data_IF_465283051546
#
_entry.id   IF_465283051546
#
_cell.length_a   1.000
_cell.length_b   1.000
_cell.length_c   1.000
_cell.angle_alpha   90.00
_cell.angle_beta   90.00
_cell.angle_gamma   90.00
#
_symmetry.space_group_name_H-M   'P 1'
#
loop_
_entity.id
_entity.type
_entity.pdbx_description
1 polymer ?
#
# COMPACT_ATOMS: atom_id res chain seq x y z
N UNK A 1 7.51 10.98 4.79
CA UNK A 1 6.71 9.69 5.09
C UNK A 1 7.18 9.32 5.85
N UNK A 2 6.29 8.48 6.43
CA UNK A 2 7.09 7.44 7.75
C UNK A 2 6.75 5.58 7.93
N UNK A 3 7.41 4.98 7.76
CA UNK A 3 7.19 3.19 8.56
C UNK A 3 7.51 3.15 9.23
N UNK A 4 6.41 2.03 10.18
CA UNK A 4 6.53 1.31 11.24
C UNK A 4 6.42 0.14 11.06
N UNK A 5 7.28 -0.48 11.52
CA UNK A 5 7.23 -2.12 10.95
C UNK A 5 7.44 -3.24 12.43
N UNK A 6 7.40 -4.34 12.51
CA UNK A 6 7.32 -5.05 13.68
C UNK A 6 9.20 -5.26 13.26
N UNK A 7 9.78 -5.63 12.14
CA UNK A 7 11.11 -5.62 11.60
C UNK A 7 11.82 -4.47 11.90
N UNK A 8 13.14 -4.78 11.98
CA UNK A 8 13.60 -3.72 12.28
C UNK A 8 14.73 -3.55 11.09
N UNK A 9 14.82 -2.43 10.71
CA UNK A 9 15.83 -2.06 9.58
C UNK A 9 16.99 -1.96 9.73
N UNK A 10 17.73 -3.06 9.22
CA UNK A 10 19.41 -3.42 9.72
C UNK A 10 20.01 -2.51 8.34
N UNK A 11 19.98 -2.24 7.47
CA UNK A 11 20.76 -1.35 6.20
C UNK A 11 19.92 -0.33 5.31
N UNK A 12 20.35 0.75 5.30
CA UNK A 12 20.33 1.61 4.67
C UNK A 12 20.38 2.04 3.68
N UNK A 13 20.58 2.00 2.24
CA UNK A 13 21.46 2.51 1.02
C UNK A 13 20.60 3.84 0.32
N UNK A 14 21.27 4.62 -0.22
CA UNK A 14 20.56 4.88 -1.46
C UNK A 14 20.82 4.62 -2.68
N UNK A 15 20.41 4.36 -3.50
CA UNK A 15 20.92 4.20 -5.15
C UNK A 15 19.21 4.78 -5.87
N UNK A 16 19.86 5.56 -6.58
CA UNK A 16 18.99 5.88 -8.00
C UNK A 16 18.79 5.22 -9.08
N UNK A 17 17.21 4.70 -9.13
CA UNK A 17 16.88 3.28 -8.97
C UNK A 17 15.85 3.32 -10.95
N UNK A 18 15.28 4.81 -11.10
CA UNK A 18 14.63 5.26 -12.49
C UNK A 18 15.75 6.22 -13.59
N UNK A 19 16.77 6.34 -12.60
CA UNK A 19 17.93 7.15 -13.56
C UNK A 19 17.79 8.61 -13.63
N UNK A 20 16.59 8.98 -12.78
CA UNK A 20 16.06 10.57 -12.96
C UNK A 20 17.31 11.77 -12.09
N UNK A 21 18.17 10.79 -11.43
CA UNK A 21 19.70 11.62 -11.29
C UNK A 21 18.99 12.15 -9.62
N UNK A 22 17.73 11.37 -8.67
CA UNK A 22 17.51 11.13 -7.63
C UNK A 22 17.12 10.28 -6.66
N UNK A 23 18.39 9.40 -5.59
CA UNK A 23 18.94 8.63 -5.06
C UNK A 23 17.59 8.38 -4.48
N UNK A 24 16.56 7.03 -4.67
CA UNK A 24 15.14 6.70 -3.64
C UNK A 24 16.47 5.70 -2.66
N UNK A 25 15.22 5.41 -1.51
CA UNK A 25 15.59 5.11 -0.17
C UNK A 25 15.92 3.07 -0.41
N UNK A 26 16.65 2.10 -0.22
CA UNK A 26 16.69 1.04 -0.33
C UNK A 26 16.73 0.69 1.18
N UNK A 27 16.06 -0.04 1.73
CA UNK A 27 15.99 -0.60 2.83
C UNK A 27 16.09 -2.17 3.15
N UNK A 28 17.38 -2.69 3.45
CA UNK A 28 17.47 -3.55 4.30
C UNK A 28 16.54 -4.20 5.80
N UNK A 29 15.78 -5.47 5.76
CA UNK A 29 14.71 -5.56 6.70
C UNK A 29 15.66 -7.09 7.41
N UNK A 30 15.47 -6.95 8.93
CA UNK A 30 15.76 -7.74 9.62
C UNK A 30 15.05 -9.51 9.73
N UNK A 31 14.08 -9.26 8.46
CA UNK A 31 13.64 -10.56 8.06
C UNK A 31 13.50 -10.95 6.37
N UNK A 32 14.52 -10.35 5.94
CA UNK A 32 15.59 -10.75 4.87
C UNK A 32 14.62 -9.98 3.48
N UNK A 33 13.66 -8.91 3.92
CA UNK A 33 12.70 -8.28 3.05
C UNK A 33 14.15 -7.13 2.30
N UNK A 34 14.37 -6.73 1.98
CA UNK A 34 14.58 -5.94 1.17
C UNK A 34 13.34 -4.79 -0.30
N UNK A 35 13.34 -3.78 0.47
CA UNK A 35 12.28 -2.83 -0.64
C UNK A 35 13.17 -1.51 -0.63
N UNK A 36 12.55 -0.92 -2.13
CA UNK A 36 13.26 0.53 -2.74
C UNK A 36 12.15 1.52 -2.61
N UNK A 37 12.19 2.54 -2.32
CA UNK A 37 10.93 3.61 -2.07
C UNK A 37 11.33 4.84 -2.56
N UNK A 38 10.24 5.72 -2.98
CA UNK A 38 10.37 7.02 -3.12
C UNK A 38 11.33 7.63 -1.69
N UNK A 39 11.75 8.90 -2.23
CA UNK A 39 12.25 9.43 -1.62
C UNK A 39 10.69 10.64 -1.01
N UNK A 40 10.07 10.90 -1.55
CA UNK A 40 9.11 11.95 -1.57
C UNK A 40 7.76 11.52 -1.08
N UNK A 41 7.40 10.58 -1.63
CA UNK A 41 5.88 9.58 -1.41
C UNK A 41 6.18 8.42 -0.50
N UNK A 42 7.28 8.12 -0.32
CA UNK A 42 6.96 6.41 0.59
C UNK A 42 6.67 5.46 -0.17
N UNK A 43 6.08 5.52 -1.43
CA UNK A 43 5.88 4.44 -1.92
C UNK A 43 6.71 3.14 -2.54
N UNK A 44 6.52 1.81 -2.58
CA UNK A 44 7.26 0.67 -2.88
C UNK A 44 7.41 0.69 -4.64
N UNK A 45 8.83 0.95 -4.91
CA UNK A 45 9.58 0.94 -6.53
C UNK A 45 9.90 -0.73 -6.64
N UNK A 46 10.33 -1.35 -5.64
CA UNK A 46 10.62 -2.71 -5.71
C UNK A 46 10.48 -3.34 -4.48
N UNK A 47 10.41 -4.17 -4.18
CA UNK A 47 10.08 -4.85 -3.17
C UNK A 47 11.01 -6.64 -3.45
N UNK A 48 11.88 -7.18 -2.84
CA UNK A 48 12.21 -8.64 -2.92
C UNK A 48 12.78 -9.33 -1.44
N UNK A 49 12.59 -10.37 -1.64
CA UNK A 49 13.09 -11.49 0.21
C UNK A 49 14.18 -12.04 -0.30
N UNK A 50 15.41 -12.15 0.87
CA UNK A 50 16.24 -13.42 0.44
C UNK A 50 15.75 -14.27 1.55
N UNK A 51 16.57 -15.18 1.99
CA UNK A 51 16.54 -16.21 2.37
C UNK A 51 16.32 -15.89 3.91
N UNK A 52 17.21 -14.80 4.55
CA UNK A 52 17.37 -14.96 5.52
C UNK A 52 17.74 -13.18 6.32
N UNK A 53 18.09 -12.89 7.09
CA UNK A 53 18.69 -11.04 7.66
C UNK A 53 19.15 -10.71 6.32
N UNK A 54 19.15 -9.45 6.11
CA UNK A 54 20.08 -9.04 4.85
C UNK A 54 21.25 -8.42 6.23
N UNK A 55 22.55 -8.66 5.30
CA UNK A 55 23.55 -8.36 5.99
C UNK A 55 24.11 -7.34 5.69
N UNK A 56 24.02 -6.64 4.08
CA UNK A 56 24.54 -5.72 3.59
C UNK A 56 23.89 -5.47 2.76
N UNK A 57 24.12 -4.30 2.05
CA UNK A 57 23.61 -3.32 0.67
C UNK A 57 24.62 -3.06 0.42
N UNK A 58 25.30 -2.87 -1.20
CA UNK A 58 25.88 -2.20 -1.56
C UNK A 58 25.80 -1.88 -3.42
N UNK A 59 26.76 -0.32 -3.39
CA UNK A 59 26.35 -0.55 -5.03
C UNK A 59 27.90 -0.63 -5.66
N UNK A 60 27.58 -0.89 -6.42
CA UNK A 60 29.34 -1.51 -7.09
C UNK A 60 29.08 -2.02 -8.61
N UNK A 61 29.50 -1.31 -9.33
CA UNK A 61 29.64 -1.99 -11.25
C UNK A 61 30.60 -3.60 -10.61
N UNK A 62 29.92 -4.44 -10.37
CA UNK A 62 30.32 -5.88 -10.57
C UNK A 62 30.36 -6.63 -12.01
N UNK A 63 30.26 -5.72 -12.83
CA UNK A 63 30.42 -6.27 -14.37
C UNK A 63 31.52 -5.84 -15.09
N UNK A 64 31.94 -4.84 -14.33
CA UNK A 64 32.81 -3.67 -15.29
C UNK A 64 32.36 -3.50 -16.77
N UNK A 65 30.92 -2.90 -16.55
CA UNK A 65 29.72 -2.71 -17.49
C UNK A 65 29.70 -0.83 -18.05
N UNK A 66 30.59 -0.32 -15.97
CA UNK A 66 30.21 1.49 -16.22
C UNK A 66 28.64 1.15 -15.49
N UNK A 67 28.22 0.50 -15.21
CA UNK A 67 26.92 0.62 -14.28
C UNK A 67 26.80 -0.05 -13.03
N UNK A 68 26.65 0.77 -12.11
CA UNK A 68 26.25 0.20 -10.76
C UNK A 68 25.43 -0.79 -10.36
N UNK A 69 25.58 -2.00 -9.89
CA UNK A 69 24.67 -2.85 -9.48
C UNK A 69 24.03 -2.61 -7.98
N UNK A 70 22.84 -2.43 -7.57
CA UNK A 70 22.45 -2.83 -6.38
C UNK A 70 22.48 -4.40 -6.10
N UNK A 71 23.86 -4.90 -4.98
CA UNK A 71 24.06 -6.10 -4.28
C UNK A 71 23.57 -6.18 -3.13
N UNK A 72 23.04 -6.89 -3.00
CA UNK A 72 22.72 -7.54 -1.45
C UNK A 72 22.89 -8.71 -1.12
N UNK A 73 23.21 -8.99 0.51
CA UNK A 73 24.00 -10.08 1.10
C UNK A 73 22.88 -10.62 2.07
N UNK A 74 22.52 -11.78 2.15
CA UNK A 74 21.71 -12.74 3.28
C UNK A 74 23.66 -12.37 4.45
N UNK A 75 22.62 -13.04 5.80
CA UNK A 75 23.77 -13.59 6.85
C UNK A 75 23.82 -15.06 6.85
N UNK A 76 22.93 -15.72 5.70
CA UNK A 76 23.44 -17.08 5.20
C UNK A 76 24.43 -16.94 4.29
N UNK A 77 24.88 -16.21 3.75
CA UNK A 77 25.60 -15.91 2.38
C UNK A 77 24.71 -15.87 1.00
N UNK A 78 23.98 -15.77 1.05
CA UNK A 78 23.10 -15.83 -0.08
C UNK A 78 23.28 -14.13 -0.58
N UNK A 79 23.76 -13.96 -2.00
CA UNK A 79 24.16 -12.50 -2.67
C UNK A 79 23.39 -12.91 -3.50
N UNK A 80 22.79 -11.59 -4.14
CA UNK A 80 21.90 -11.14 -5.39
C UNK A 80 21.98 -9.77 -5.75
N UNK A 81 21.88 -9.81 -6.70
CA UNK A 81 22.60 -8.68 -7.66
C UNK A 81 21.54 -8.08 -8.30
N UNK A 82 20.48 -6.88 -8.10
CA UNK A 82 19.83 -6.49 -9.06
C UNK A 82 19.94 -5.53 -10.07
N UNK A 83 20.42 -5.25 -11.24
CA UNK A 83 20.46 -4.34 -12.46
C UNK A 83 19.11 -3.53 -12.74
N UNK A 84 19.10 -2.12 -12.61
CA UNK A 84 17.93 -1.59 -12.85
C UNK A 84 18.42 -0.30 -13.93
N UNK A 85 17.57 -0.99 -14.98
CA UNK A 85 18.46 -0.59 -16.19
C UNK A 85 16.67 -0.07 -17.02
N UNK A 86 16.90 2.24 -17.39
CA UNK A 86 16.04 2.29 -18.03
C UNK A 86 14.77 0.96 -19.43
N UNK A 87 15.72 0.45 -19.57
CA UNK A 87 15.15 -0.41 -20.96
C UNK A 87 15.14 -1.81 -20.78
N UNK A 88 14.91 -2.56 -19.21
CA UNK A 88 14.48 -3.76 -19.18
C UNK A 88 12.51 -3.72 -18.47
N UNK A 89 11.63 -3.21 -19.69
CA UNK A 89 10.29 -3.35 -19.28
C UNK A 89 9.95 -4.73 -18.77
N UNK A 90 10.76 -6.04 -19.31
CA UNK A 90 9.77 -7.53 -18.77
C UNK A 90 10.28 -7.54 -17.30
N UNK A 91 11.17 -7.34 -16.79
CA UNK A 91 11.46 -7.44 -15.24
C UNK A 91 10.71 -6.76 -14.07
N UNK A 92 10.83 -5.08 -14.55
CA UNK A 92 9.97 -4.34 -13.96
C UNK A 92 8.23 -4.57 -13.97
N UNK A 93 8.14 -5.00 -15.26
CA UNK A 93 6.54 -5.21 -15.42
C UNK A 93 6.12 -6.30 -14.77
N UNK A 94 6.75 -7.22 -14.39
CA UNK A 94 6.11 -8.38 -13.91
C UNK A 94 6.12 -7.99 -12.38
N UNK A 95 6.64 -7.33 -11.42
CA UNK A 95 6.44 -6.61 -10.35
C UNK A 95 5.54 -5.35 -10.42
N UNK A 96 5.55 -4.81 -11.43
CA UNK A 96 4.73 -3.62 -11.62
C UNK A 96 2.96 -4.36 -11.52
N UNK A 97 3.07 -5.28 -12.45
CA UNK A 97 1.29 -6.21 -12.95
C UNK A 97 1.15 -6.55 -11.58
N UNK A 98 1.86 -6.82 -10.61
CA UNK A 98 1.85 -7.72 -9.17
C UNK A 98 1.29 -6.42 -8.39
N UNK A 99 2.00 -5.68 -8.11
CA UNK A 99 1.72 -4.48 -7.31
C UNK A 99 0.18 -3.82 -7.91
N UNK A 100 0.18 -3.48 -8.99
CA UNK A 100 -1.15 -2.58 -9.94
C UNK A 100 -2.16 -4.00 -9.17
N UNK A 101 -1.71 -5.21 -9.28
CA UNK A 101 -3.23 -6.26 -9.20
C UNK A 101 -3.43 -6.01 -7.84
N UNK A 102 -2.51 -6.10 -6.85
CA UNK A 102 -2.55 -5.68 -5.54
C UNK A 102 -3.12 -4.58 -4.92
N UNK A 103 -2.99 -3.33 -5.97
CA UNK A 103 -3.59 -1.74 -5.61
C UNK A 103 -4.99 -2.31 -6.23
N UNK A 104 -5.36 -2.89 -7.63
CA UNK A 104 -7.07 -2.92 -8.47
C UNK A 104 -7.45 -3.76 -6.92
N UNK A 105 -6.83 -4.81 -6.66
CA UNK A 105 -7.82 -5.54 -5.51
C UNK A 105 -8.26 -4.38 -4.14
N UNK A 106 -7.25 -3.84 -3.86
CA UNK A 106 -7.28 -2.95 -2.70
C UNK A 106 -8.35 -1.90 -2.63
N UNK A 107 -8.54 -0.84 -3.78
CA UNK A 107 -9.80 -0.26 -4.39
C UNK A 107 -10.60 -0.60 -4.59
N UNK A 108 -10.84 -1.96 -5.32
CA UNK A 108 -12.52 -2.52 -5.31
C UNK A 108 -12.46 -2.98 -3.77
N UNK A 109 -11.81 -3.44 -2.68
CA UNK A 109 -12.44 -3.58 -1.44
C UNK A 109 -12.45 -2.61 -0.89
N UNK A 110 -12.25 -1.45 -0.90
CA UNK A 110 -12.34 -0.08 -0.51
C UNK A 110 -13.84 0.21 -1.18
N UNK A 111 -13.96 0.13 -2.61
CA UNK A 111 -15.80 0.31 -3.17
C UNK A 111 -16.56 -0.41 -2.85
N UNK A 112 -16.50 -1.52 -2.28
CA UNK A 112 -17.39 -2.11 -1.84
C UNK A 112 -17.84 -1.79 -0.43
N UNK A 113 -16.93 -1.49 0.55
CA UNK A 113 -16.77 -1.09 1.72
C UNK A 113 -17.76 -0.12 2.19
N UNK A 114 -17.75 0.98 0.76
CA UNK A 114 -18.19 2.48 0.73
C UNK A 114 -19.28 2.24 0.24
N UNK A 115 -19.58 1.25 -0.32
CA UNK A 115 -20.98 1.18 -0.67
C UNK A 115 -22.10 0.32 -0.03
N UNK A 116 -21.59 -0.62 0.81
CA UNK A 116 -22.48 -1.55 1.92
C UNK A 116 -22.49 -0.14 3.18
N UNK A 117 -21.15 1.25 3.18
CA UNK A 117 -21.81 2.34 4.37
C UNK A 117 -22.77 2.95 3.87
N UNK A 118 -22.81 2.82 2.27
CA UNK A 118 -23.89 3.82 1.96
C UNK A 118 -25.31 3.48 2.02
N UNK A 119 -25.41 2.06 1.65
CA UNK A 119 -26.54 1.62 1.85
C UNK A 119 -27.23 1.09 3.11
N UNK A 120 -26.56 1.38 3.87
CA UNK A 120 -26.62 1.40 5.92
C UNK A 120 -27.11 2.72 5.89
N UNK A 121 -26.50 3.83 5.93
CA UNK A 121 -26.68 5.20 5.67
C UNK A 121 -28.44 5.69 5.14
N UNK A 122 -28.34 5.01 3.86
CA UNK A 122 -30.00 4.75 3.60
C UNK A 122 -30.83 4.30 4.39
N UNK A 123 -30.60 3.43 4.76
CA UNK A 123 -31.77 2.83 5.31
C UNK A 123 -31.67 3.19 6.48
N UNK A 124 -30.96 3.49 7.38
CA UNK A 124 -30.68 4.66 8.30
C UNK A 124 -31.86 5.77 8.29
N UNK A 125 -31.86 6.12 7.14
CA UNK A 125 -32.57 7.34 6.96
C UNK A 125 -33.78 7.32 6.79
N UNK A 126 -34.05 6.31 5.86
CA UNK A 126 -35.51 5.40 5.65
C UNK A 126 -36.20 5.27 6.68
N UNK A 127 -35.68 4.62 7.52
CA UNK A 127 -36.26 4.14 9.19
C UNK A 127 -36.40 5.47 10.21
N UNK A 128 -35.70 6.08 9.95
CA UNK A 128 -35.96 7.30 10.85
C UNK A 128 -37.19 8.14 9.97
N UNK A 129 -36.72 8.36 8.56
CA UNK A 129 -38.28 9.31 8.03
C UNK A 129 -39.61 8.50 8.70
N UNK A 130 -39.40 6.91 8.31
CA UNK A 130 -40.95 6.32 8.59
C UNK A 130 -41.07 6.24 10.27
N UNK A 131 -40.62 6.79 11.45
CA UNK A 131 -40.37 6.69 12.65
C UNK A 131 -40.86 8.19 12.64
N UNK A 132 -40.57 9.07 12.37
CA UNK A 132 -40.93 10.11 12.23
C UNK A 132 -42.62 10.41 11.70
N UNK A 133 -42.96 10.03 10.52
CA UNK A 133 -44.18 9.50 10.10
C UNK A 133 -45.18 9.24 10.84
N UNK A 134 -44.82 7.91 11.48
CA UNK A 134 -45.20 7.07 12.50
C UNK A 134 -45.80 7.62 13.69
N UNK A 135 -45.15 8.33 14.46
CA UNK A 135 -44.91 10.02 15.47
C UNK A 135 -45.92 10.63 15.16
N UNK A 136 -45.98 11.47 13.88
CA UNK A 136 -46.71 12.41 13.23
C UNK A 136 -47.74 11.53 12.97
N UNK A 137 -48.41 10.47 12.86
CA UNK A 137 -49.92 10.56 12.52
C UNK A 137 -50.41 9.81 13.88
N UNK A 138 -49.84 9.35 15.22
CA UNK A 138 -50.32 9.02 16.19
C UNK A 138 -50.54 10.59 16.72
N UNK A 139 -50.01 11.73 16.97
CA UNK A 139 -50.33 12.73 17.46
C UNK A 139 -51.33 13.57 16.30
N UNK A 140 -51.94 13.59 15.61
CA UNK A 140 -53.12 13.77 14.87
C UNK A 140 -54.23 12.44 14.69
N UNK A 141 -54.07 11.44 15.25
CA UNK A 141 -55.43 10.43 15.25
C UNK A 141 -55.79 10.77 17.32
N UNK A 142 -54.91 11.31 17.82
CA UNK A 142 -55.18 11.39 18.95
C UNK A 142 -55.90 12.95 19.29
N UNK A 143 -55.65 14.19 18.25
CA UNK A 143 -55.77 15.22 18.29
C UNK A 143 -57.62 15.36 17.78
N UNK A 144 -57.70 14.08 17.23
CA UNK A 144 -59.37 14.24 16.42
C UNK A 144 -59.84 13.14 17.26
N UNK A 145 -59.59 12.15 18.34
CA UNK A 145 -60.52 11.91 19.79
C UNK A 145 -60.86 12.86 20.70
N UNK A 146 -60.27 14.22 20.79
CA UNK A 146 -60.19 15.66 22.01
C UNK A 146 -61.96 16.48 21.18
N UNK A 147 -62.36 16.34 19.86
CA UNK A 147 -63.39 17.38 19.44
C UNK A 147 -64.70 16.23 19.46
N UNK A 148 -65.27 15.64 20.22
CA UNK A 148 -67.09 15.47 20.30
C UNK A 148 -67.43 16.18 21.57
N UNK A 149 -68.35 16.68 22.03
CA UNK A 149 -69.20 17.03 22.67
C UNK A 149 -69.66 16.18 23.64
#
# INVERSE_FOLDING_TARGET
WRIKSRNIAVVLQAFDVDGDGVDELVTGWSNGKVDIRSDRQGEVIFKESLSSSVAGIVKADYRVAGENLLICCSNEGEVRGFKFSEQDPNALTASLYRDRQEAIRDLAQKKQALLIELEHLDDAIKHSKDTINKSTRRIVSDSSEAEIP
#
